data_IF_176595955969
#
_entry.id   IF_176595955969
#
_cell.length_a   1.000
_cell.length_b   1.000
_cell.length_c   1.000
_cell.angle_alpha   90.00
_cell.angle_beta   90.00
_cell.angle_gamma   90.00
#
_symmetry.space_group_name_H-M   'P 1'
#
loop_
_entity.id
_entity.type
_entity.pdbx_description
1 polymer ?
#
# COMPACT_ATOMS: atom_id res chain seq x y z
N UNK A 1 0.04 -4.58 78.32
CA UNK A 1 0.42 -5.01 76.55
C UNK A 1 0.00 -3.54 76.06
N UNK A 2 1.22 -2.64 75.43
CA UNK A 2 0.82 -1.99 74.52
C UNK A 2 1.67 -2.32 72.88
N UNK A 3 0.78 -3.00 72.17
CA UNK A 3 1.14 -3.55 70.81
C UNK A 3 0.83 -1.97 70.36
N UNK A 4 2.41 -1.85 69.41
CA UNK A 4 2.75 -1.06 68.64
C UNK A 4 1.96 -1.26 66.72
N UNK A 5 1.11 -0.52 67.07
CA UNK A 5 0.47 -0.97 65.54
C UNK A 5 1.65 -0.60 64.50
N UNK A 6 2.31 -0.17 64.39
CA UNK A 6 3.40 0.14 63.45
C UNK A 6 4.19 -1.44 62.95
N UNK A 7 4.12 -2.01 63.75
CA UNK A 7 4.66 -3.37 63.04
C UNK A 7 3.92 -4.50 62.49
N UNK A 8 2.67 -4.07 63.07
CA UNK A 8 1.55 -4.63 62.06
C UNK A 8 1.16 -3.77 60.95
N UNK A 9 1.20 -2.44 60.65
CA UNK A 9 1.18 -1.92 59.40
C UNK A 9 2.57 -2.40 58.25
N UNK A 10 3.41 -2.17 58.24
CA UNK A 10 4.85 -2.83 58.10
C UNK A 10 4.61 -4.60 57.51
N UNK A 11 3.54 -5.48 58.20
CA UNK A 11 3.41 -6.79 57.34
C UNK A 11 2.77 -6.84 56.59
N UNK A 12 1.19 -5.80 56.30
CA UNK A 12 0.52 -5.83 55.94
C UNK A 12 0.59 -5.26 54.38
N UNK A 13 1.46 -4.11 54.52
CA UNK A 13 2.03 -4.03 53.19
C UNK A 13 3.08 -4.93 52.38
N UNK A 14 3.19 -5.93 53.39
CA UNK A 14 4.35 -7.04 52.43
C UNK A 14 3.59 -7.67 51.25
N UNK A 15 2.76 -8.25 51.67
CA UNK A 15 1.59 -9.33 51.05
C UNK A 15 0.63 -8.97 50.10
N UNK A 16 1.17 -7.26 49.87
CA UNK A 16 0.00 -6.94 48.28
C UNK A 16 0.61 -6.87 46.90
N UNK A 17 1.89 -7.37 47.03
CA UNK A 17 2.65 -7.22 45.62
C UNK A 17 2.63 -8.37 44.50
N UNK A 18 1.92 -9.57 44.70
CA UNK A 18 1.62 -10.18 43.12
C UNK A 18 0.08 -10.35 42.69
N UNK A 19 -0.93 -9.52 42.48
CA UNK A 19 -2.12 -9.95 41.69
C UNK A 19 -1.81 -10.34 40.43
N UNK A 20 -1.34 -11.55 40.17
CA UNK A 20 -1.47 -11.90 38.28
C UNK A 20 -3.06 -11.59 37.71
N UNK A 21 -2.90 -10.85 36.55
CA UNK A 21 -4.17 -11.37 35.85
C UNK A 21 -4.65 -12.76 35.79
N UNK A 22 -6.07 -13.22 35.99
CA UNK A 22 -6.69 -14.38 35.74
C UNK A 22 -6.95 -14.66 34.33
N UNK A 23 -7.12 -15.53 33.66
CA UNK A 23 -7.21 -15.21 32.60
C UNK A 23 -8.90 -15.67 32.03
N UNK A 24 -9.32 -15.55 31.32
CA UNK A 24 -11.30 -15.27 31.12
C UNK A 24 -11.58 -16.58 31.18
N UNK A 25 -12.60 -16.93 31.80
CA UNK A 25 -13.21 -18.32 31.29
C UNK A 25 -12.92 -18.88 29.70
N UNK A 26 -12.79 -19.94 29.20
CA UNK A 26 -12.27 -20.49 28.26
C UNK A 26 -11.16 -19.91 27.42
N UNK A 27 -10.46 -18.55 28.10
CA UNK A 27 -8.82 -18.53 27.19
C UNK A 27 -8.10 -18.69 27.82
N UNK A 28 -6.41 -19.67 27.50
CA UNK A 28 -5.37 -19.37 27.88
C UNK A 28 -4.49 -18.23 28.09
N UNK A 29 -4.32 -18.32 29.25
CA UNK A 29 -3.34 -17.24 29.59
C UNK A 29 -2.34 -16.82 28.95
N UNK A 30 -2.23 -15.78 28.36
CA UNK A 30 -0.99 -15.16 27.25
C UNK A 30 0.72 -15.35 27.53
N UNK A 31 1.21 -16.13 27.87
CA UNK A 31 2.41 -16.44 28.40
C UNK A 31 3.35 -16.09 27.41
N UNK A 32 3.26 -15.55 26.02
CA UNK A 32 4.38 -14.87 25.25
C UNK A 32 5.20 -13.79 25.99
N UNK A 33 6.40 -13.72 25.84
CA UNK A 33 7.52 -12.81 26.38
C UNK A 33 7.92 -11.80 25.43
N UNK A 34 8.61 -10.62 25.63
CA UNK A 34 9.16 -9.88 24.48
C UNK A 34 8.06 -8.79 24.02
N UNK A 35 8.50 -8.49 22.76
CA UNK A 35 7.81 -7.45 22.20
C UNK A 35 7.00 -8.32 21.29
N UNK A 36 5.17 -8.22 21.91
CA UNK A 36 4.15 -8.81 21.41
C UNK A 36 4.04 -8.18 19.79
N UNK A 37 4.22 -7.53 19.36
CA UNK A 37 3.30 -6.54 18.22
C UNK A 37 4.41 -7.22 17.41
N UNK A 38 6.28 -6.70 17.42
CA UNK A 38 6.35 -7.48 16.93
C UNK A 38 6.51 -8.36 16.47
N UNK A 39 6.51 -9.95 17.59
CA UNK A 39 6.03 -11.09 17.23
C UNK A 39 4.78 -11.37 16.26
N UNK A 40 3.83 -10.75 16.38
CA UNK A 40 2.29 -10.40 15.91
C UNK A 40 2.79 -10.08 14.17
N UNK A 41 3.31 -9.38 14.06
CA UNK A 41 3.45 -8.65 12.75
C UNK A 41 4.61 -9.66 11.83
N UNK A 42 5.61 -10.40 12.51
CA UNK A 42 6.59 -11.49 11.77
C UNK A 42 5.60 -12.22 11.64
N UNK A 43 4.54 -12.80 12.17
CA UNK A 43 3.46 -14.01 11.80
C UNK A 43 2.65 -13.32 10.91
N UNK A 44 2.11 -12.17 10.73
CA UNK A 44 1.25 -11.97 9.67
C UNK A 44 2.15 -11.94 8.82
N UNK A 45 3.18 -11.43 8.42
CA UNK A 45 4.13 -11.34 7.24
C UNK A 45 4.45 -12.78 6.32
N UNK A 46 4.90 -13.71 7.67
CA UNK A 46 5.04 -15.14 7.08
C UNK A 46 3.87 -15.68 6.68
N UNK A 47 2.47 -15.57 6.97
CA UNK A 47 1.60 -15.74 6.88
C UNK A 47 1.25 -15.31 5.08
N UNK A 48 1.38 -14.36 4.80
CA UNK A 48 0.84 -13.37 3.50
C UNK A 48 1.96 -13.76 2.50
N UNK A 49 3.42 -13.88 3.28
CA UNK A 49 4.44 -14.54 1.97
C UNK A 49 3.75 -15.85 1.40
N UNK A 50 3.41 -16.79 2.70
CA UNK A 50 3.20 -18.03 2.37
C UNK A 50 1.66 -17.97 1.14
N UNK A 51 0.65 -17.14 2.01
CA UNK A 51 -0.72 -17.04 0.81
C UNK A 51 -0.24 -16.17 -0.63
N UNK A 52 0.59 -15.57 -1.04
CA UNK A 52 1.29 -15.10 -2.27
C UNK A 52 1.49 -15.89 -2.93
N UNK A 53 2.96 -17.34 -2.27
CA UNK A 53 3.40 -18.82 -3.22
C UNK A 53 2.42 -19.07 -3.33
N UNK A 54 1.44 -19.71 -2.45
CA UNK A 54 0.49 -20.03 -2.92
C UNK A 54 -0.71 -19.85 -3.93
N UNK A 55 -0.95 -18.41 -4.28
CA UNK A 55 -1.84 -17.89 -4.80
C UNK A 55 -1.65 -18.38 -6.49
N UNK A 56 -0.18 -18.13 -6.57
CA UNK A 56 0.38 -18.55 -8.34
C UNK A 56 -0.76 -19.90 -8.55
N UNK A 57 -0.20 -20.88 -7.65
CA UNK A 57 -0.77 -21.67 -8.29
C UNK A 57 -2.66 -21.91 -8.04
N UNK A 58 -2.73 -21.38 -7.07
CA UNK A 58 -4.39 -21.53 -7.31
C UNK A 58 -5.10 -20.78 -8.40
N UNK A 59 -4.12 -19.68 -8.69
CA UNK A 59 -4.88 -18.95 -10.25
C UNK A 59 -4.49 -19.79 -11.38
N UNK A 60 -3.71 -20.19 -11.48
CA UNK A 60 -3.34 -21.62 -12.92
C UNK A 60 -4.93 -22.13 -12.80
N UNK A 61 -5.32 -22.80 -12.17
CA UNK A 61 -6.70 -23.49 -12.01
C UNK A 61 -7.68 -22.96 -12.79
N UNK A 62 -7.51 -21.65 -12.22
CA UNK A 62 -8.99 -20.71 -12.51
C UNK A 62 -8.96 -20.26 -13.94
N UNK A 63 -7.88 -20.36 -14.86
CA UNK A 63 -7.70 -19.90 -15.80
C UNK A 63 -7.16 -21.26 -17.12
N UNK A 64 -8.35 -22.14 -17.55
CA UNK A 64 -7.95 -22.98 -18.82
C UNK A 64 -8.22 -22.28 -19.96
N UNK A 65 -7.03 -21.50 -20.49
CA UNK A 65 -6.72 -21.16 -21.75
C UNK A 65 -6.80 -21.46 -22.96
N UNK A 66 -7.17 -21.40 -23.80
CA UNK A 66 -7.19 -22.23 -25.36
C UNK A 66 -6.66 -21.23 -26.46
N UNK A 67 -5.28 -21.33 -26.67
CA UNK A 67 -4.51 -20.66 -27.36
C UNK A 67 -4.70 -21.09 -28.77
N UNK A 68 -5.58 -22.31 -29.05
CA UNK A 68 -5.42 -23.10 -30.75
C UNK A 68 -6.11 -21.68 -31.90
N UNK A 69 -6.85 -20.51 -31.39
CA UNK A 69 -7.67 -19.91 -32.17
C UNK A 69 -8.45 -18.34 -31.38
N UNK A 70 -8.53 -17.38 -31.47
CA UNK A 70 -9.15 -16.32 -31.24
C UNK A 70 -10.39 -17.07 -30.99
N UNK A 71 -11.22 -17.78 -31.53
CA UNK A 71 -12.53 -18.03 -31.20
C UNK A 71 -12.54 -19.00 -29.71
N UNK A 72 -11.41 -20.15 -29.60
CA UNK A 72 -11.46 -20.59 -28.85
C UNK A 72 -10.53 -19.95 -27.70
N UNK A 73 -10.50 -19.44 -27.50
CA UNK A 73 -9.98 -18.65 -26.65
C UNK A 73 -11.15 -17.42 -26.11
N UNK A 74 -11.70 -16.61 -26.85
CA UNK A 74 -13.22 -16.40 -26.44
C UNK A 74 -13.87 -17.11 -25.32
N UNK A 75 -14.21 -18.41 -25.68
CA UNK A 75 -14.78 -19.36 -25.30
C UNK A 75 -14.01 -19.84 -24.33
N UNK A 76 -12.90 -19.74 -23.89
CA UNK A 76 -12.25 -20.55 -22.67
C UNK A 76 -12.35 -19.67 -21.51
N UNK A 77 -12.14 -18.10 -21.68
CA UNK A 77 -12.19 -17.74 -20.58
C UNK A 77 -13.77 -16.64 -20.29
N UNK A 78 -14.97 -17.07 -21.62
CA UNK A 78 -15.70 -16.69 -20.74
C UNK A 78 -16.57 -17.23 -19.67
N UNK A 79 -16.08 -18.00 -18.60
CA UNK A 79 -16.84 -18.02 -17.40
C UNK A 79 -16.00 -17.22 -16.48
N UNK A 80 -14.58 -16.78 -16.97
CA UNK A 80 -14.14 -15.38 -15.85
C UNK A 80 -14.88 -14.33 -15.61
N UNK A 81 -15.01 -13.98 -17.29
CA UNK A 81 -15.34 -12.70 -17.41
C UNK A 81 -16.61 -12.29 -17.36
N UNK A 82 -17.82 -13.74 -16.97
CA UNK A 82 -18.82 -13.17 -16.79
C UNK A 82 -19.16 -13.33 -15.19
N UNK A 83 -18.35 -13.87 -14.35
CA UNK A 83 -17.73 -14.06 -12.62
C UNK A 83 -17.33 -12.33 -12.68
N UNK A 84 -16.63 -12.19 -13.58
CA UNK A 84 -15.99 -10.57 -13.11
C UNK A 84 -16.79 -9.32 -13.48
N UNK A 85 -17.79 -9.44 -14.23
CA UNK A 85 -18.86 -8.72 -14.59
C UNK A 85 -19.76 -8.78 -13.32
N UNK A 86 -20.44 -10.04 -12.66
CA UNK A 86 -20.61 -9.90 -11.43
C UNK A 86 -20.24 -9.16 -10.16
N UNK A 87 -18.41 -9.05 -10.15
CA UNK A 87 -18.33 -8.85 -8.86
C UNK A 87 -18.38 -7.56 -9.05
N UNK A 88 -17.95 -6.70 -10.17
CA UNK A 88 -17.58 -5.31 -10.44
C UNK A 88 -19.07 -4.52 -10.57
N UNK A 89 -20.79 -5.60 -10.52
CA UNK A 89 -21.42 -4.78 -10.43
C UNK A 89 -21.97 -4.45 -12.38
N UNK A 90 -20.88 -4.87 -13.26
CA UNK A 90 -21.61 -4.63 -14.58
C UNK A 90 -22.44 -5.75 -15.11
N UNK A 91 -23.57 -6.12 -14.37
CA UNK A 91 -24.47 -6.54 -14.58
C UNK A 91 -25.88 -6.12 -15.75
N UNK A 92 -25.81 -4.81 -15.49
CA UNK A 92 -27.18 -3.92 -15.61
C UNK A 92 -26.76 -3.60 -16.78
N UNK A 93 -27.63 -3.71 -18.07
CA UNK A 93 -27.53 -2.94 -19.50
C UNK A 93 -26.69 -1.48 -19.36
N UNK A 94 -26.22 -0.99 -19.82
CA UNK A 94 -25.59 0.28 -19.92
C UNK A 94 -26.58 1.22 -20.88
N UNK A 95 -26.98 2.12 -20.21
CA UNK A 95 -27.41 3.17 -21.02
C UNK A 95 -26.89 3.62 -22.42
N UNK A 96 -27.79 3.31 -22.89
CA UNK A 96 -27.51 3.82 -24.81
C UNK A 96 -28.13 4.99 -25.16
N UNK A 97 -27.51 6.06 -25.70
CA UNK A 97 -26.16 5.37 -26.22
C UNK A 97 -25.05 5.62 -25.44
N UNK A 98 -24.54 4.93 -25.11
CA UNK A 98 -22.58 5.88 -24.62
C UNK A 98 -22.28 6.72 -25.09
N UNK A 99 -22.40 8.33 -24.69
CA UNK A 99 -21.65 9.36 -24.89
C UNK A 99 -20.34 9.42 -24.29
N UNK A 100 -19.31 9.28 -25.03
CA UNK A 100 -17.89 9.85 -24.41
C UNK A 100 -17.25 11.35 -24.92
N UNK A 101 -17.58 12.23 -24.12
CA UNK A 101 -17.16 13.46 -24.72
C UNK A 101 -15.27 13.43 -24.45
N UNK A 102 -14.47 13.88 -25.07
CA UNK A 102 -13.13 14.15 -24.55
C UNK A 102 -12.79 15.99 -24.12
N UNK A 103 -12.90 15.80 -22.86
CA UNK A 103 -12.61 16.95 -22.38
C UNK A 103 -11.47 17.51 -22.57
N UNK A 104 -10.13 17.01 -22.94
CA UNK A 104 -8.88 17.50 -23.17
C UNK A 104 -8.11 15.89 -24.15
N UNK A 105 -7.18 16.74 -24.82
CA UNK A 105 -6.37 15.46 -25.57
C UNK A 105 -4.99 15.24 -24.57
N UNK A 106 -4.33 13.90 -24.51
CA UNK A 106 -2.85 13.92 -24.35
C UNK A 106 -2.22 15.16 -24.79
N UNK A 107 -1.37 15.45 -23.74
CA UNK A 107 -0.66 16.77 -24.27
C UNK A 107 -1.21 18.31 -24.30
N UNK A 108 -2.13 18.09 -23.66
CA UNK A 108 -2.70 19.67 -23.22
C UNK A 108 -2.43 19.77 -21.54
N UNK A 109 -1.86 20.72 -21.22
CA UNK A 109 -1.79 21.04 -19.60
C UNK A 109 -2.77 21.31 -19.52
N UNK A 110 -3.42 20.87 -18.05
CA UNK A 110 -5.11 21.86 -17.98
C UNK A 110 -4.46 22.07 -16.60
N UNK A 111 -5.09 23.06 -15.98
CA UNK A 111 -5.26 23.77 -14.66
C UNK A 111 -6.68 22.95 -14.21
N UNK A 112 -6.22 22.04 -13.18
CA UNK A 112 -7.07 21.21 -12.22
C UNK A 112 -7.79 22.38 -10.84
N UNK A 113 -7.11 23.39 -10.59
CA UNK A 113 -7.36 24.23 -9.47
C UNK A 113 -6.59 25.49 -9.56
N UNK A 114 -7.25 26.52 -9.42
CA UNK A 114 -6.68 28.09 -9.16
C UNK A 114 -6.94 28.69 -7.48
N UNK A 115 -5.97 29.11 -6.94
CA UNK A 115 -5.47 29.76 -5.44
C UNK A 115 -5.09 30.65 -5.49
N UNK A 116 -5.30 32.04 -4.74
CA UNK A 116 -4.39 32.93 -4.61
C UNK A 116 -2.86 32.83 -4.67
N UNK A 117 -2.81 33.21 -6.23
CA UNK A 117 -0.75 33.17 -5.96
C UNK A 117 -0.55 31.71 -7.25
N UNK A 118 -1.53 31.06 -7.37
CA UNK A 118 -1.17 29.74 -7.98
C UNK A 118 -1.97 29.27 -8.74
N UNK A 119 -1.73 28.24 -9.65
CA UNK A 119 -2.36 27.40 -10.64
C UNK A 119 -1.63 25.57 -10.59
N UNK A 120 -2.61 25.22 -10.63
CA UNK A 120 -2.29 24.01 -9.83
C UNK A 120 -2.49 23.09 -11.69
N UNK A 121 -1.25 22.64 -12.44
CA UNK A 121 -1.67 22.06 -13.49
C UNK A 121 -1.68 20.42 -13.11
N UNK A 122 -2.33 19.75 -14.25
CA UNK A 122 -1.80 18.43 -14.82
C UNK A 122 -0.69 18.38 -15.44
N UNK A 123 0.07 17.66 -15.07
CA UNK A 123 1.43 17.54 -16.53
C UNK A 123 1.08 16.32 -16.87
N UNK A 124 0.56 16.23 -18.44
CA UNK A 124 0.47 15.61 -19.65
C UNK A 124 1.85 14.73 -19.19
N UNK A 125 2.06 13.46 -19.46
CA UNK A 125 3.02 12.56 -19.42
C UNK A 125 3.76 13.07 -20.90
N UNK A 126 4.81 13.73 -20.81
CA UNK A 126 5.96 14.20 -22.35
C UNK A 126 5.89 12.51 -22.70
N UNK A 127 5.89 12.43 -23.52
CA UNK A 127 6.58 10.98 -24.29
C UNK A 127 7.92 11.37 -24.68
N UNK A 128 8.80 10.51 -23.34
CA UNK A 128 10.34 10.53 -23.34
C UNK A 128 11.07 11.41 -24.30
N UNK A 129 11.15 12.21 -23.80
CA UNK A 129 12.35 13.13 -24.79
C UNK A 129 12.62 14.39 -24.29
N UNK A 130 12.28 14.61 -23.37
CA UNK A 130 12.52 16.80 -23.08
C UNK A 130 12.53 16.39 -21.05
N UNK A 131 13.25 16.13 -20.29
CA UNK A 131 13.35 16.34 -19.12
C UNK A 131 13.47 17.50 -18.64
N UNK A 132 12.95 18.37 -17.96
CA UNK A 132 12.98 19.74 -17.69
C UNK A 132 14.66 19.87 -16.61
N UNK A 133 15.55 20.45 -17.19
CA UNK A 133 16.63 20.14 -16.32
C UNK A 133 16.52 21.38 -15.27
N UNK A 134 15.42 21.64 -15.00
CA UNK A 134 15.18 22.95 -13.61
C UNK A 134 14.89 22.12 -12.49
N UNK A 135 14.60 21.31 -12.21
CA UNK A 135 14.14 20.19 -11.25
C UNK A 135 15.54 19.85 -10.54
N UNK A 136 16.31 18.50 -11.46
CA UNK A 136 17.41 18.01 -10.74
C UNK A 136 18.35 19.46 -10.56
N UNK A 137 18.54 20.61 -10.81
CA UNK A 137 19.71 21.56 -10.33
C UNK A 137 19.35 22.08 -8.77
N UNK A 138 17.49 21.82 -8.16
CA UNK A 138 17.21 22.57 -7.30
C UNK A 138 17.53 21.49 -6.25
N UNK A 139 17.47 20.18 -6.16
CA UNK A 139 17.64 19.05 -5.67
C UNK A 139 19.14 18.34 -4.92
N UNK A 140 19.94 18.88 -6.44
CA UNK A 140 21.39 18.81 -6.36
C UNK A 140 21.80 19.74 -5.13
N UNK A 141 21.11 21.33 -5.40
CA UNK A 141 21.69 22.25 -4.27
C UNK A 141 21.15 21.88 -3.00
N UNK A 142 20.28 21.29 -2.78
CA UNK A 142 19.49 21.12 -1.15
C UNK A 142 20.38 19.89 -0.55
N UNK A 143 20.54 18.92 -1.18
CA UNK A 143 20.88 17.43 -0.96
C UNK A 143 21.82 17.47 -1.64
N UNK A 144 23.23 17.72 -1.06
CA UNK A 144 24.63 17.59 -1.30
C UNK A 144 24.58 15.69 -1.28
N UNK A 145 24.10 15.13 -1.88
CA UNK A 145 24.35 14.01 -2.65
C UNK A 145 25.68 13.30 -3.51
N UNK A 146 26.37 12.95 -2.51
CA UNK A 146 27.49 12.21 -3.28
C UNK A 146 27.25 11.20 -4.64
N UNK A 147 27.40 12.08 -5.55
CA UNK A 147 27.46 11.71 -7.07
C UNK A 147 27.07 12.81 -8.11
N UNK A 148 26.49 13.86 -7.67
CA UNK A 148 26.25 15.16 -8.78
C UNK A 148 27.45 15.64 -9.05
N UNK A 149 28.27 15.31 -10.21
CA UNK A 149 29.18 15.92 -10.96
C UNK A 149 28.46 17.40 -11.66
N UNK A 150 28.92 18.42 -11.18
CA UNK A 150 28.59 19.43 -11.96
C UNK A 150 29.33 19.04 -14.12
N UNK A 151 28.34 18.90 -14.25
CA UNK A 151 28.61 19.13 -16.18
C UNK A 151 29.72 19.86 -15.78
N UNK A 152 30.79 19.63 -16.64
CA UNK A 152 32.20 20.36 -17.57
C UNK A 152 31.31 21.08 -18.47
N UNK A 153 31.29 22.64 -18.19
CA UNK A 153 30.61 23.49 -19.41
C UNK A 153 31.57 22.97 -20.69
N UNK A 154 30.63 22.42 -22.02
CA UNK A 154 31.62 22.72 -23.15
C UNK A 154 31.26 24.17 -23.36
N UNK A 155 32.03 24.80 -23.25
CA UNK A 155 32.46 26.18 -23.88
C UNK A 155 32.71 25.85 -25.43
N UNK A 156 31.80 25.92 -26.61
CA UNK A 156 32.25 26.83 -27.78
C UNK A 156 31.42 27.99 -28.02
N UNK A 157 31.96 28.77 -27.83
CA UNK A 157 31.79 30.03 -28.76
C UNK A 157 32.23 30.10 -29.82
N UNK A 158 31.67 30.25 -31.21
CA UNK A 158 32.30 30.66 -32.44
C UNK A 158 31.15 30.41 -33.48
#
# INVERSE_FOLDING_TARGET
MRHRPAAFLSLFLLFCSTTHAQPLSGTQALDAQGDLAAQMVAGIDKFLLREIDRSVERRAAHWKRDFSSPANYEKSIAPNRQHLKRIIGAQDERVKPVQMEVLAGPNQDRVIGRGQGYEAGAAGGRGRGAAPRAYERRVCRLHRYPGCRPDAGTDRGS
#
